data_IF_392964942474
#
_entry.id   IF_392964942474
#
_cell.length_a   1.000
_cell.length_b   1.000
_cell.length_c   1.000
_cell.angle_alpha   90.00
_cell.angle_beta   90.00
_cell.angle_gamma   90.00
#
_symmetry.space_group_name_H-M   'P 1'
#
loop_
_entity.id
_entity.type
_entity.pdbx_description
1 polymer ?
#
# COMPACT_ATOMS: atom_id res chain seq x y z
N UNK A 1 9.17 22.16 54.37
CA UNK A 1 9.27 23.53 53.72
C UNK A 1 9.28 23.73 52.08
N UNK A 2 8.11 24.77 51.85
CA UNK A 2 9.02 25.20 50.11
C UNK A 2 8.69 24.69 49.00
N UNK A 3 7.87 24.45 47.73
CA UNK A 3 6.86 24.92 47.50
C UNK A 3 7.09 24.66 45.77
N UNK A 4 5.45 24.67 45.55
CA UNK A 4 5.18 24.51 44.39
C UNK A 4 5.34 25.46 42.71
N UNK A 5 5.68 25.20 42.14
CA UNK A 5 5.07 25.45 40.29
C UNK A 5 5.50 24.78 39.14
N UNK A 6 4.58 24.03 38.53
CA UNK A 6 3.21 24.63 37.52
C UNK A 6 4.08 25.39 36.59
N UNK A 7 3.66 24.75 35.10
CA UNK A 7 4.23 25.80 33.99
C UNK A 7 2.78 25.39 33.39
N UNK A 8 2.86 26.15 32.71
CA UNK A 8 1.49 27.01 32.12
C UNK A 8 1.77 27.03 30.44
N UNK A 9 0.36 25.86 30.02
CA UNK A 9 -0.06 25.28 28.58
C UNK A 9 -0.35 27.08 28.00
N UNK A 10 0.20 27.37 26.55
CA UNK A 10 -0.14 28.25 25.82
C UNK A 10 -0.57 27.83 24.38
N UNK A 11 -1.91 28.64 25.00
CA UNK A 11 -3.11 28.20 23.59
C UNK A 11 -2.62 29.59 22.80
N UNK A 12 -2.32 29.35 21.64
CA UNK A 12 -2.35 30.61 20.30
C UNK A 12 -3.58 29.93 19.03
N UNK A 13 -4.90 30.65 19.69
CA UNK A 13 -5.85 30.68 18.84
C UNK A 13 -5.70 32.49 18.50
N UNK A 14 -5.56 32.35 17.00
CA UNK A 14 -5.84 33.79 16.24
C UNK A 14 -7.21 33.84 15.54
N UNK A 15 -8.39 34.06 15.64
CA UNK A 15 -9.32 34.57 14.92
C UNK A 15 -9.12 35.54 14.06
N UNK A 16 -9.04 35.78 12.87
CA UNK A 16 -8.99 36.65 12.13
C UNK A 16 -9.96 36.59 10.85
N UNK A 17 -10.94 36.68 11.12
CA UNK A 17 -12.09 36.96 10.02
C UNK A 17 -12.18 38.77 9.93
N UNK A 18 -11.73 39.48 8.92
CA UNK A 18 -12.64 41.06 8.55
C UNK A 18 -11.44 41.36 7.28
N UNK A 19 -11.22 40.70 6.31
CA UNK A 19 -11.28 41.74 4.94
C UNK A 19 -12.43 41.51 3.42
N UNK A 20 -13.05 42.74 3.69
CA UNK A 20 -13.96 42.39 2.48
C UNK A 20 -14.57 43.80 2.63
N UNK A 21 -14.20 44.01 0.80
CA UNK A 21 -14.79 45.03 0.35
C UNK A 21 -13.36 46.05 0.18
N UNK A 22 -12.88 46.18 -0.83
CA UNK A 22 -13.80 46.38 -2.57
C UNK A 22 -12.75 46.30 -3.40
N UNK A 23 -13.57 45.60 -4.75
CA UNK A 23 -13.19 46.79 -6.14
C UNK A 23 -14.11 45.59 -7.10
N UNK A 24 -14.82 46.64 -7.27
CA UNK A 24 -16.12 45.95 -8.38
C UNK A 24 -15.68 46.15 -9.88
N UNK A 25 -15.38 45.23 -10.80
CA UNK A 25 -14.99 45.27 -12.24
C UNK A 25 -16.13 44.07 -13.40
N UNK A 26 -17.31 44.73 -13.15
CA UNK A 26 -18.17 44.04 -14.74
C UNK A 26 -17.55 44.27 -15.85
N UNK A 27 -17.04 43.00 -16.34
CA UNK A 27 -16.64 42.71 -17.99
C UNK A 27 -17.51 41.71 -18.44
N UNK A 28 -18.63 42.12 -18.75
CA UNK A 28 -19.41 40.78 -19.77
C UNK A 28 -18.76 40.53 -21.16
N UNK A 29 -18.22 39.24 -21.26
CA UNK A 29 -17.78 38.70 -21.65
C UNK A 29 -17.84 37.08 -21.85
N UNK A 30 -18.93 37.02 -22.25
CA UNK A 30 -19.96 35.47 -22.30
C UNK A 30 -18.56 34.48 -22.98
N UNK A 31 -18.62 33.62 -21.93
CA UNK A 31 -17.81 32.61 -22.32
C UNK A 31 -18.52 31.63 -22.73
N UNK A 32 -18.72 30.88 -24.13
CA UNK A 32 -18.94 30.00 -24.89
C UNK A 32 -18.81 28.94 -24.48
N UNK A 33 -19.49 28.13 -23.56
CA UNK A 33 -19.90 26.44 -22.83
C UNK A 33 -19.24 25.84 -24.47
N UNK A 34 -17.82 25.42 -24.73
CA UNK A 34 -16.82 24.38 -25.05
C UNK A 34 -17.06 23.18 -24.81
N UNK A 35 -18.38 22.80 -24.63
CA UNK A 35 -18.58 21.20 -24.26
C UNK A 35 -18.43 20.23 -25.74
N UNK A 36 -17.91 20.72 -26.54
CA UNK A 36 -17.19 19.60 -27.83
C UNK A 36 -15.85 19.07 -28.42
N UNK A 37 -15.13 19.05 -27.29
CA UNK A 37 -13.86 17.92 -27.37
C UNK A 37 -13.47 17.42 -26.14
N UNK A 38 -14.39 16.55 -25.05
CA UNK A 38 -14.35 15.57 -24.67
C UNK A 38 -14.24 14.23 -25.28
N UNK A 39 -12.59 14.14 -25.48
CA UNK A 39 -12.41 12.73 -26.51
C UNK A 39 -12.97 11.71 -25.28
N UNK A 40 -13.54 10.55 -25.87
CA UNK A 40 -13.64 9.57 -24.77
C UNK A 40 -11.94 9.25 -24.21
N UNK A 41 -11.93 9.28 -23.07
CA UNK A 41 -10.67 8.85 -22.68
C UNK A 41 -11.43 7.07 -22.48
N UNK A 42 -10.25 6.40 -22.98
CA UNK A 42 -10.50 4.55 -23.18
C UNK A 42 -10.51 4.39 -21.55
N UNK A 43 -11.92 4.30 -21.00
CA UNK A 43 -11.69 3.63 -19.35
C UNK A 43 -11.14 2.19 -19.34
N UNK A 44 -10.19 1.63 -20.20
CA UNK A 44 -9.56 0.02 -20.50
C UNK A 44 -8.78 -0.20 -19.69
N UNK A 45 -8.15 0.63 -18.74
CA UNK A 45 -7.26 0.61 -17.71
C UNK A 45 -7.39 -0.38 -16.48
N UNK A 46 -7.97 -0.27 -15.54
CA UNK A 46 -8.19 -0.91 -14.10
C UNK A 46 -8.67 -2.65 -14.71
N UNK A 47 -9.35 -2.98 -15.33
CA UNK A 47 -9.54 -4.73 -15.63
C UNK A 47 -8.54 -5.17 -15.68
N UNK A 48 -7.64 -4.44 -16.74
CA UNK A 48 -6.40 -5.57 -17.38
C UNK A 48 -5.18 -5.21 -16.42
N UNK A 49 -5.11 -4.21 -15.49
CA UNK A 49 -4.33 -4.44 -14.31
C UNK A 49 -4.62 -5.49 -13.12
N UNK A 50 -5.95 -5.41 -12.95
CA UNK A 50 -6.44 -6.22 -11.89
C UNK A 50 -5.80 -7.61 -12.43
N UNK A 51 -6.77 -8.21 -13.85
CA UNK A 51 -6.24 -9.48 -14.18
C UNK A 51 -4.80 -9.75 -13.86
N UNK A 52 -3.97 -9.03 -14.08
CA UNK A 52 -2.21 -9.20 -14.21
C UNK A 52 -2.62 -9.32 -13.22
N UNK A 53 -2.71 -8.57 -11.98
CA UNK A 53 -2.31 -8.89 -11.02
C UNK A 53 -2.70 -10.23 -9.71
N UNK A 54 -4.15 -10.28 -10.13
CA UNK A 54 -4.72 -11.72 -10.04
C UNK A 54 -3.22 -13.20 -10.83
N UNK A 55 -3.25 -13.17 -11.52
CA UNK A 55 -2.20 -13.92 -12.22
C UNK A 55 -0.84 -14.15 -11.63
N UNK A 56 -0.25 -13.23 -11.03
CA UNK A 56 0.78 -13.17 -10.61
C UNK A 56 0.34 -13.33 -8.81
N UNK A 57 -0.85 -13.30 -8.29
CA UNK A 57 -0.48 -13.40 -6.69
C UNK A 57 -1.15 -15.08 -7.11
N UNK A 58 -1.98 -15.71 -8.01
CA UNK A 58 -1.91 -17.19 -8.34
C UNK A 58 -0.59 -18.10 -8.42
N UNK A 59 0.31 -16.94 -9.05
CA UNK A 59 1.72 -18.06 -9.39
C UNK A 59 2.44 -17.97 -7.95
N UNK A 60 2.55 -16.94 -7.39
CA UNK A 60 3.49 -16.84 -6.21
C UNK A 60 2.76 -17.42 -4.83
N UNK A 61 1.19 -17.53 -5.10
CA UNK A 61 0.82 -18.53 -3.72
C UNK A 61 0.26 -19.68 -4.33
N UNK A 62 0.51 -20.20 -5.28
CA UNK A 62 0.75 -21.78 -5.66
C UNK A 62 -0.86 -22.16 -5.82
N UNK A 63 -2.14 -21.55 -5.78
CA UNK A 63 -3.74 -21.20 -5.67
C UNK A 63 -4.04 -19.65 -5.80
N UNK A 64 -5.21 -20.18 -6.90
CA UNK A 64 -6.40 -19.39 -7.36
C UNK A 64 -7.34 -18.98 -5.52
N UNK A 65 -6.89 -18.12 -4.99
CA UNK A 65 -7.77 -17.64 -3.97
C UNK A 65 -7.86 -16.00 -3.74
N UNK A 66 -9.42 -15.95 -3.27
CA UNK A 66 -9.63 -14.17 -3.04
C UNK A 66 -9.11 -14.05 -1.76
N UNK A 67 -7.64 -13.21 -1.65
CA UNK A 67 -7.33 -12.99 -0.71
C UNK A 67 -8.49 -12.10 0.43
N UNK A 68 -9.18 -11.52 -0.12
CA UNK A 68 -10.40 -10.43 0.99
C UNK A 68 -10.79 -11.70 1.97
N UNK A 69 -11.29 -12.80 1.86
CA UNK A 69 -12.31 -13.89 2.08
C UNK A 69 -11.35 -15.04 2.46
N UNK A 70 -10.53 -15.12 3.13
CA UNK A 70 -9.70 -15.84 3.57
C UNK A 70 -9.45 -15.91 5.11
N UNK A 71 -9.64 -17.17 5.28
CA UNK A 71 -9.71 -17.43 6.80
C UNK A 71 -8.22 -16.95 7.67
N UNK A 72 -8.23 -16.67 8.80
CA UNK A 72 -7.28 -16.59 9.71
C UNK A 72 -6.21 -18.09 10.00
N UNK A 73 -7.00 -19.08 9.98
CA UNK A 73 -6.39 -20.24 9.93
C UNK A 73 -5.58 -20.74 8.72
N UNK A 74 -6.03 -20.02 7.59
CA UNK A 74 -5.44 -20.31 6.46
C UNK A 74 -4.49 -19.61 5.54
N UNK A 75 -4.35 -18.54 6.77
CA UNK A 75 -3.08 -17.20 6.64
C UNK A 75 -1.69 -18.23 6.57
N UNK A 76 -1.22 -18.99 7.14
CA UNK A 76 0.20 -18.97 7.53
C UNK A 76 0.46 -20.24 6.25
N UNK A 77 -0.23 -21.01 5.73
CA UNK A 77 0.05 -21.75 4.88
C UNK A 77 0.07 -20.61 3.41
N UNK A 78 -0.43 -19.75 3.02
CA UNK A 78 -0.32 -18.75 2.49
C UNK A 78 0.46 -18.11 2.30
N UNK A 79 1.42 -17.39 3.66
CA UNK A 79 2.57 -17.36 3.56
C UNK A 79 4.00 -17.94 3.58
N UNK A 80 3.55 -19.39 3.92
CA UNK A 80 4.46 -20.15 3.73
C UNK A 80 4.58 -20.39 2.26
N UNK A 81 3.82 -20.36 1.26
CA UNK A 81 3.61 -20.66 -0.13
C UNK A 81 4.25 -19.70 -1.29
N UNK A 82 3.90 -18.51 -0.50
CA UNK A 82 4.56 -17.28 -0.92
C UNK A 82 6.21 -17.13 -0.31
N UNK A 83 6.40 -17.58 0.31
CA UNK A 83 8.19 -16.95 0.79
C UNK A 83 8.66 -18.35 0.05
N UNK A 84 7.83 -19.76 -0.34
CA UNK A 84 8.74 -20.84 -0.85
C UNK A 84 8.32 -20.32 -2.50
N UNK A 85 7.85 -19.87 -2.90
CA UNK A 85 7.93 -19.50 -4.21
C UNK A 85 9.08 -18.47 -4.61
N UNK A 86 9.02 -17.45 -3.54
CA UNK A 86 10.16 -16.14 -3.48
C UNK A 86 11.32 -16.55 -3.64
N UNK A 87 11.86 -17.84 -2.39
CA UNK A 87 13.12 -18.16 -2.30
C UNK A 87 13.46 -19.23 -3.68
N UNK A 88 12.60 -20.09 -4.24
CA UNK A 88 12.84 -20.57 -5.25
C UNK A 88 12.87 -19.90 -6.49
N UNK A 89 12.73 -18.74 -6.98
CA UNK A 89 12.64 -17.75 -7.93
C UNK A 89 13.46 -16.61 -8.08
N UNK A 90 13.75 -16.35 -6.77
CA UNK A 90 14.11 -14.87 -6.70
C UNK A 90 15.71 -14.42 -7.51
N UNK A 91 16.29 -15.53 -7.49
CA UNK A 91 17.47 -15.81 -8.19
C UNK A 91 16.98 -14.76 -9.94
N UNK A 92 16.12 -15.38 -10.36
CA UNK A 92 15.90 -15.22 -12.10
C UNK A 92 15.32 -13.76 -12.03
N UNK A 93 14.59 -13.58 -11.16
CA UNK A 93 13.47 -12.36 -10.79
C UNK A 93 13.97 -10.68 -11.18
N UNK A 94 13.62 -10.33 -12.13
CA UNK A 94 13.23 -9.26 -12.56
C UNK A 94 13.03 -8.46 -11.36
N UNK A 95 13.61 -6.55 -11.23
CA UNK A 95 12.81 -5.84 -10.87
C UNK A 95 10.98 -5.65 -10.80
N UNK A 96 10.96 -5.65 -11.77
CA UNK A 96 9.62 -5.83 -11.73
C UNK A 96 8.51 -7.24 -11.25
N UNK A 97 9.08 -8.07 -11.28
CA UNK A 97 8.65 -9.43 -10.21
C UNK A 97 9.43 -8.98 -8.90
N UNK A 98 10.03 -8.62 -7.79
CA UNK A 98 10.48 -7.98 -6.93
C UNK A 98 9.03 -7.43 -6.52
N UNK A 99 8.71 -6.28 -7.54
CA UNK A 99 7.55 -4.78 -7.28
C UNK A 99 6.55 -5.81 -7.10
N UNK A 100 6.05 -6.64 -7.90
CA UNK A 100 4.74 -7.54 -8.17
C UNK A 100 4.85 -8.59 -6.82
N UNK A 101 6.23 -9.13 -6.48
CA UNK A 101 5.51 -9.90 -5.13
C UNK A 101 5.28 -9.21 -4.27
N UNK A 102 5.95 -7.93 -3.44
CA UNK A 102 5.60 -6.98 -2.81
C UNK A 102 4.27 -6.34 -2.50
N UNK A 103 3.74 -6.27 -3.71
CA UNK A 103 2.14 -5.82 -3.75
C UNK A 103 1.70 -7.17 -3.71
N UNK A 104 2.09 -8.43 -3.72
CA UNK A 104 1.24 -9.43 -3.53
C UNK A 104 1.33 -9.76 -1.76
N UNK A 105 2.32 -9.20 -1.28
CA UNK A 105 3.15 -9.26 0.73
C UNK A 105 1.62 -8.23 1.04
N UNK A 106 1.60 -6.95 0.34
CA UNK A 106 1.61 -5.84 0.84
C UNK A 106 -0.54 -6.37 0.71
N UNK A 107 -1.20 -6.92 0.14
CA UNK A 107 -2.01 -8.08 0.35
C UNK A 107 -2.58 -8.88 1.23
N UNK A 108 -1.49 -9.69 1.22
CA UNK A 108 -1.70 -10.70 2.80
C UNK A 108 -1.50 -10.21 3.98
N UNK A 109 -0.70 -9.37 3.86
CA UNK A 109 -0.50 -8.31 5.23
C UNK A 109 -1.62 -7.29 5.60
N UNK A 110 -2.58 -6.80 4.92
CA UNK A 110 -4.31 -6.04 4.92
C UNK A 110 -4.82 -7.56 5.28
N UNK A 111 -4.80 -8.63 4.96
CA UNK A 111 -5.79 -9.46 5.33
C UNK A 111 -5.64 -10.10 6.66
N UNK A 112 -4.38 -10.14 7.11
CA UNK A 112 -3.65 -10.41 8.46
C UNK A 112 -3.85 -9.39 9.40
N UNK A 113 -3.95 -8.01 8.49
CA UNK A 113 -4.45 -7.26 9.52
C UNK A 113 -5.57 -7.19 10.46
N UNK A 114 -6.56 -7.35 9.35
CA UNK A 114 -7.81 -7.72 9.79
C UNK A 114 -8.37 -9.02 10.67
N UNK A 115 -7.62 -10.29 10.37
CA UNK A 115 -8.18 -11.31 10.99
C UNK A 115 -6.88 -11.91 12.14
N UNK A 116 -5.98 -11.29 12.03
CA UNK A 116 -4.74 -11.45 12.91
C UNK A 116 -5.28 -11.83 14.62
N UNK A 117 -6.23 -11.76 14.91
CA UNK A 117 -6.72 -11.49 16.44
C UNK A 117 -7.41 -13.05 16.51
N UNK A 118 -7.79 -13.89 15.81
CA UNK A 118 -8.10 -15.25 15.51
C UNK A 118 -6.76 -16.12 15.43
N UNK A 119 -5.65 -15.99 15.22
CA UNK A 119 -4.56 -16.47 15.23
C UNK A 119 -3.70 -16.68 17.01
N UNK A 120 -3.31 -17.58 16.84
CA UNK A 120 -2.28 -18.03 17.95
C UNK A 120 -1.04 -17.35 17.66
N UNK A 121 -0.17 -17.14 18.98
CA UNK A 121 0.67 -16.08 19.02
C UNK A 121 1.80 -16.99 18.11
N UNK A 122 1.99 -18.05 18.65
CA UNK A 122 2.57 -19.10 17.50
C UNK A 122 2.99 -18.37 16.23
N UNK A 123 1.41 -18.55 15.30
CA UNK A 123 0.87 -18.73 13.94
C UNK A 123 1.30 -17.04 13.76
N UNK A 124 1.14 -15.96 14.44
CA UNK A 124 1.28 -14.77 14.25
C UNK A 124 3.31 -14.31 14.30
N UNK A 125 3.78 -14.83 14.77
CA UNK A 125 4.82 -14.84 14.96
C UNK A 125 5.77 -15.51 14.02
N UNK A 126 5.39 -16.57 13.33
CA UNK A 126 5.41 -17.19 11.78
C UNK A 126 5.51 -16.54 10.65
N UNK A 127 4.18 -15.77 10.32
CA UNK A 127 4.24 -14.59 9.74
C UNK A 127 4.96 -13.79 9.83
N UNK A 128 5.25 -12.81 10.73
CA UNK A 128 5.98 -11.77 11.20
C UNK A 128 7.26 -12.27 10.45
N UNK A 129 8.00 -13.50 10.67
CA UNK A 129 9.56 -14.14 10.39
C UNK A 129 9.30 -14.16 9.09
N UNK A 130 8.20 -14.86 8.11
CA UNK A 130 8.25 -14.36 7.13
C UNK A 130 7.95 -13.42 6.07
N UNK A 131 7.35 -12.25 6.58
CA UNK A 131 7.30 -11.07 6.37
C UNK A 131 8.93 -10.55 6.58
N UNK A 132 9.70 -10.74 7.54
CA UNK A 132 10.78 -10.03 7.63
C UNK A 132 12.13 -11.13 6.38
N UNK A 133 11.36 -12.11 6.34
CA UNK A 133 12.15 -12.96 5.19
C UNK A 133 12.46 -12.19 3.88
N UNK A 134 11.94 -11.78 3.32
CA UNK A 134 10.89 -11.32 2.09
C UNK A 134 11.64 -9.94 2.19
N UNK A 135 11.52 -9.25 3.37
CA UNK A 135 11.83 -7.62 2.94
C UNK A 135 13.80 -8.17 3.07
N UNK A 136 14.53 -9.03 3.67
CA UNK A 136 16.01 -9.44 4.44
C UNK A 136 16.50 -9.53 2.22
N UNK A 137 15.49 -10.67 1.41
CA UNK A 137 15.69 -10.86 0.73
C UNK A 137 15.74 -9.45 -0.38
N UNK A 138 15.19 -8.45 -0.36
CA UNK A 138 14.39 -8.27 -1.40
C UNK A 138 15.91 -6.79 -1.12
N UNK A 139 15.69 -6.82 0.10
CA UNK A 139 17.18 -5.85 0.29
C UNK A 139 18.23 -6.51 -0.29
N UNK A 140 19.13 -7.45 -0.24
CA UNK A 140 19.93 -8.24 -0.29
C UNK A 140 20.33 -7.84 -1.97
N UNK A 141 18.69 -8.63 -2.70
CA UNK A 141 19.08 -7.97 -4.14
C UNK A 141 19.15 -5.88 -3.96
N UNK A 142 18.47 -5.61 -3.74
CA UNK A 142 18.74 -4.34 -4.08
C UNK A 142 20.38 -3.83 -3.51
N UNK A 143 21.15 -4.42 -2.35
CA UNK A 143 22.40 -4.27 -2.39
C UNK A 143 23.49 -4.59 -3.40
N UNK A 144 23.15 -5.73 -4.00
CA UNK A 144 24.09 -6.11 -5.27
C UNK A 144 23.68 -5.62 -6.24
N UNK A 145 22.61 -4.59 -6.19
CA UNK A 145 22.18 -3.72 -7.58
C UNK A 145 23.56 -2.49 -7.41
N UNK A 146 23.63 -2.16 -6.28
CA UNK A 146 24.38 -1.00 -5.72
C UNK A 146 25.96 -1.41 -6.71
N UNK A 147 26.38 -2.92 -5.96
CA UNK A 147 27.80 -2.85 -5.93
C UNK A 147 28.28 -3.45 -7.47
N UNK A 148 27.41 -3.92 -8.14
CA UNK A 148 27.66 -3.97 -9.47
C UNK A 148 27.50 -3.49 -10.92
N UNK A 149 26.96 -1.68 -10.21
CA UNK A 149 27.26 -1.17 -11.16
C UNK A 149 28.42 -0.10 -10.81
#
# INVERSE_FOLDING_TARGET
MLLLASLPVLSHAQSSAADSQHQRGELTGARPSGDLLARPRPQAAPRRAAASSDLIQQHLLKTDVNLARVEAQQLPGLYERFIGTTRDERRSWSYPDWDNAAIVLARLNQRYEQVRAALPIEERLRIRTMQGEFHSLRGARQAKDRTDK
#
